data_IF_516056071444
#
_entry.id   IF_516056071444
#
_cell.length_a   1.000
_cell.length_b   1.000
_cell.length_c   1.000
_cell.angle_alpha   90.00
_cell.angle_beta   90.00
_cell.angle_gamma   90.00
#
_symmetry.space_group_name_H-M   'P 1'
#
loop_
_entity.id
_entity.type
_entity.pdbx_description
1 polymer ?
#
# COMPACT_ATOMS: atom_id res chain seq x y z
N UNK A 1 25.18 -16.05 11.32
CA UNK A 1 24.96 -15.60 10.55
C UNK A 1 23.93 -13.85 10.68
N UNK A 2 23.71 -13.12 10.16
CA UNK A 2 23.25 -12.05 10.66
C UNK A 2 21.52 -12.27 11.42
N UNK A 3 20.88 -13.07 10.40
CA UNK A 3 19.98 -14.03 10.87
C UNK A 3 19.56 -14.19 12.79
N UNK A 4 20.61 -15.18 12.53
CA UNK A 4 20.86 -15.98 14.17
C UNK A 4 21.13 -14.67 15.51
N UNK A 5 21.82 -13.84 15.19
CA UNK A 5 22.13 -12.84 16.20
C UNK A 5 20.78 -11.94 16.31
N UNK A 6 19.91 -12.09 15.21
CA UNK A 6 18.86 -11.45 15.30
C UNK A 6 17.60 -11.97 16.13
N UNK A 7 18.17 -13.62 16.08
CA UNK A 7 17.02 -14.28 17.06
C UNK A 7 17.56 -14.41 17.96
N UNK A 8 18.27 -13.61 18.51
CA UNK A 8 18.20 -13.71 19.74
C UNK A 8 18.38 -12.06 20.51
N UNK A 9 17.88 -11.26 20.06
CA UNK A 9 17.38 -10.50 20.69
C UNK A 9 15.62 -10.18 20.76
N UNK A 10 14.93 -9.79 20.43
CA UNK A 10 13.16 -9.48 20.16
C UNK A 10 12.73 -9.73 18.87
N UNK A 11 11.55 -10.37 18.59
CA UNK A 11 10.54 -10.80 17.66
C UNK A 11 10.14 -9.57 16.68
N UNK A 12 10.90 -7.97 17.18
CA UNK A 12 10.35 -7.37 16.04
C UNK A 12 11.89 -6.67 15.36
N UNK A 13 13.16 -7.34 15.82
CA UNK A 13 14.27 -6.77 15.15
C UNK A 13 14.78 -7.52 14.39
N UNK A 14 14.77 -7.01 12.79
CA UNK A 14 14.55 -7.57 11.46
C UNK A 14 15.66 -6.98 10.88
N UNK A 15 16.74 -7.88 9.89
CA UNK A 15 17.72 -7.35 9.29
C UNK A 15 17.01 -7.19 7.78
N UNK A 16 17.18 -5.78 6.84
CA UNK A 16 16.65 -5.80 5.80
C UNK A 16 18.05 -5.36 4.74
N UNK A 17 17.90 -6.88 4.09
CA UNK A 17 18.80 -6.83 2.83
C UNK A 17 19.04 -5.48 1.96
N UNK A 18 20.13 -5.49 1.96
CA UNK A 18 20.22 -4.11 0.59
C UNK A 18 19.40 -4.12 -0.79
N UNK A 19 19.39 -5.40 -1.19
CA UNK A 19 18.59 -5.92 -1.81
C UNK A 19 17.13 -5.73 -2.30
N UNK A 20 16.41 -5.34 -0.57
CA UNK A 20 14.72 -5.53 -0.30
C UNK A 20 15.17 -3.49 0.01
N UNK A 21 15.86 -3.15 0.64
CA UNK A 21 16.01 -2.12 0.66
C UNK A 21 14.51 -0.92 -0.30
N UNK A 22 14.99 -0.76 -1.19
CA UNK A 22 14.34 -0.22 -2.29
C UNK A 22 12.37 -0.16 -2.21
N UNK A 23 12.15 -1.59 -2.10
CA UNK A 23 11.05 -2.48 -1.42
C UNK A 23 10.04 -1.83 -0.73
N UNK A 24 10.84 -1.90 0.43
CA UNK A 24 10.51 -1.65 2.17
C UNK A 24 10.00 0.07 1.90
N UNK A 25 11.10 0.70 1.39
CA UNK A 25 11.12 1.98 1.51
C UNK A 25 9.96 2.50 0.69
N UNK A 26 9.54 1.89 -0.95
CA UNK A 26 8.27 2.26 -1.19
C UNK A 26 6.62 1.86 -0.46
N UNK A 27 6.74 0.52 0.06
CA UNK A 27 5.89 0.31 0.88
C UNK A 27 5.75 0.95 2.23
N UNK A 28 6.81 1.74 3.01
CA UNK A 28 6.88 2.60 3.93
C UNK A 28 6.24 4.27 3.35
N UNK A 29 6.68 4.51 2.04
CA UNK A 29 6.07 5.68 1.65
C UNK A 29 4.99 5.99 1.20
N UNK A 30 4.59 4.54 1.12
CA UNK A 30 3.14 4.42 0.11
C UNK A 30 2.61 4.46 -0.89
N UNK A 31 4.08 4.48 -2.20
CA UNK A 31 3.75 4.38 -3.06
C UNK A 31 5.27 4.19 -3.96
N UNK A 32 4.82 3.45 -5.15
CA UNK A 32 6.04 3.58 -6.11
C UNK A 32 5.92 3.85 -7.55
N UNK A 33 7.02 3.94 -8.69
CA UNK A 33 7.05 4.25 -9.90
C UNK A 33 7.40 3.38 -10.94
N UNK A 34 5.93 3.20 -11.68
CA UNK A 34 5.53 2.19 -12.69
C UNK A 34 4.95 2.59 -13.60
N UNK A 35 3.97 1.55 -14.43
CA UNK A 35 2.83 1.79 -15.30
C UNK A 35 1.56 1.72 -14.54
N UNK A 36 1.23 1.12 -13.47
CA UNK A 36 -0.10 1.19 -12.78
C UNK A 36 -0.97 -0.16 -12.90
N UNK A 37 -0.25 -1.12 -13.22
CA UNK A 37 -1.77 -2.11 -13.63
C UNK A 37 -1.17 -3.15 -12.78
N UNK A 38 -2.47 -4.04 -12.02
CA UNK A 38 -2.62 -4.92 -11.05
C UNK A 38 -2.91 -6.43 -12.38
N UNK A 39 -1.87 -7.08 -12.19
CA UNK A 39 -1.35 -8.55 -13.09
C UNK A 39 -1.60 -9.80 -12.78
N UNK A 40 -1.78 -10.60 -12.86
CA UNK A 40 -1.16 -12.07 -12.95
C UNK A 40 -0.29 -12.63 -14.28
N UNK A 41 0.73 -13.81 -13.86
CA UNK A 41 1.24 -14.49 -15.10
C UNK A 41 0.39 -15.55 -15.22
N UNK A 42 0.00 -15.94 -16.60
CA UNK A 42 -0.66 -16.71 -16.79
C UNK A 42 0.14 -17.03 -18.47
N UNK A 43 0.03 -18.55 -18.41
CA UNK A 43 0.91 -19.60 -19.35
C UNK A 43 2.01 -18.42 -20.29
N UNK A 44 2.96 -18.24 -19.09
CA UNK A 44 4.20 -17.16 -19.28
C UNK A 44 3.84 -15.96 -20.46
N UNK A 45 3.11 -15.47 -19.85
CA UNK A 45 2.05 -13.97 -20.08
C UNK A 45 2.05 -13.64 -19.13
N UNK A 46 2.34 -11.94 -19.00
CA UNK A 46 1.60 -10.67 -18.48
C UNK A 46 0.28 -10.98 -18.99
N UNK A 47 -1.07 -11.37 -17.39
CA UNK A 47 -2.36 -10.87 -18.20
C UNK A 47 -2.60 -9.68 -17.45
N UNK A 48 -3.24 -8.59 -17.47
CA UNK A 48 -3.61 -7.76 -16.60
C UNK A 48 -5.14 -7.55 -16.28
N UNK A 49 -5.08 -7.89 -15.06
CA UNK A 49 -6.50 -7.79 -14.25
C UNK A 49 -7.08 -6.65 -14.21
N UNK A 50 -6.74 -5.60 -14.08
CA UNK A 50 -7.44 -3.70 -14.43
C UNK A 50 -5.94 -2.60 -14.41
N UNK A 51 -6.08 -2.01 -15.35
CA UNK A 51 -4.88 -0.76 -14.73
C UNK A 51 -5.72 0.23 -13.92
N UNK A 52 -4.70 1.11 -13.03
CA UNK A 52 -5.20 1.54 -12.03
C UNK A 52 -5.95 2.75 -12.39
N UNK A 53 -6.95 3.56 -11.58
CA UNK A 53 -8.06 4.40 -12.03
C UNK A 53 -6.89 5.30 -12.35
N UNK A 54 -6.93 6.03 -12.97
CA UNK A 54 -5.85 7.35 -13.14
C UNK A 54 -4.51 7.54 -13.18
N UNK A 55 -4.07 6.38 -13.46
CA UNK A 55 -3.05 5.88 -13.03
C UNK A 55 -2.36 5.60 -15.15
N UNK A 56 -1.24 5.12 -14.93
CA UNK A 56 -0.81 5.97 -16.35
C UNK A 56 -1.15 4.82 -17.04
N UNK A 57 -1.03 3.69 -17.05
CA UNK A 57 -1.82 2.52 -17.90
C UNK A 57 -3.16 2.96 -18.66
N UNK A 58 -4.10 3.25 -17.37
CA UNK A 58 -5.56 3.46 -17.65
C UNK A 58 -5.28 4.88 -18.64
N UNK A 59 -4.48 6.25 -18.63
CA UNK A 59 -4.52 7.02 -19.52
C UNK A 59 -4.01 6.69 -20.98
N UNK A 60 -3.20 5.61 -20.97
CA UNK A 60 -2.22 5.07 -22.05
C UNK A 60 -3.37 4.17 -23.17
N UNK A 61 -4.64 3.49 -22.25
CA UNK A 61 -5.96 2.84 -22.51
C UNK A 61 -5.21 1.50 -22.53
N UNK A 62 -4.59 1.26 -21.69
CA UNK A 62 -4.44 -0.52 -21.10
C UNK A 62 -5.98 -0.72 -20.68
N UNK A 63 -6.12 -1.95 -20.86
CA UNK A 63 -7.74 -2.64 -20.57
C UNK A 63 -7.31 -3.88 -19.57
N UNK A 64 -7.98 -4.11 -18.80
CA UNK A 64 -8.55 -5.77 -18.26
C UNK A 64 -8.27 -6.57 -19.64
N UNK A 65 -7.54 -7.58 -19.37
CA UNK A 65 -8.14 -8.93 -20.53
C UNK A 65 -6.66 -8.57 -21.32
N UNK A 66 -5.70 -7.16 -21.49
CA UNK A 66 -4.75 -7.19 -22.18
C UNK A 66 -3.87 -7.68 -21.62
N UNK A 67 -2.49 -8.70 -22.61
CA UNK A 67 -1.86 -9.48 -22.09
C UNK A 67 -0.37 -8.56 -23.11
N UNK A 68 0.56 -7.98 -21.68
CA UNK A 68 1.81 -7.72 -22.05
C UNK A 68 3.09 -8.23 -22.66
N UNK A 69 3.03 -8.10 -23.90
CA UNK A 69 4.37 -9.82 -24.65
C UNK A 69 5.42 -8.65 -24.64
N UNK A 70 6.19 -7.05 -24.16
CA UNK A 70 6.99 -6.90 -24.58
C UNK A 70 7.18 -5.58 -23.65
N UNK A 71 8.08 -5.22 -23.17
CA UNK A 71 8.03 -3.82 -22.28
C UNK A 71 9.88 -3.43 -23.10
N UNK A 72 10.14 -2.29 -24.06
CA UNK A 72 10.93 -1.95 -24.45
C UNK A 72 11.45 -2.98 -25.72
N UNK A 73 12.58 -3.50 -25.95
CA UNK A 73 13.04 -4.32 -26.47
C UNK A 73 13.18 -5.90 -25.68
N UNK A 74 12.48 -5.71 -24.80
CA UNK A 74 12.54 -7.65 -23.66
C UNK A 74 11.36 -7.87 -23.82
N UNK A 75 11.12 -9.17 -24.56
CA UNK A 75 10.25 -10.25 -24.36
C UNK A 75 9.77 -10.23 -22.65
N UNK A 76 8.64 -10.49 -22.46
CA UNK A 76 7.78 -10.43 -21.49
C UNK A 76 7.06 -11.94 -21.82
N UNK A 77 6.83 -12.65 -22.68
CA UNK A 77 6.12 -14.06 -23.04
C UNK A 77 7.43 -14.71 -23.51
N UNK A 78 7.25 -16.05 -23.14
CA UNK A 78 7.69 -17.17 -23.58
C UNK A 78 9.39 -17.06 -22.40
N UNK A 79 9.48 -16.73 -21.70
CA UNK A 79 10.66 -16.07 -20.86
C UNK A 79 10.62 -16.93 -19.34
N UNK A 80 10.02 -17.60 -19.14
CA UNK A 80 9.48 -18.04 -17.44
C UNK A 80 10.12 -16.75 -16.56
N UNK A 81 9.95 -15.39 -16.59
CA UNK A 81 10.23 -14.65 -15.83
C UNK A 81 9.22 -14.98 -14.45
N UNK A 82 10.08 -14.61 -13.10
CA UNK A 82 9.54 -14.47 -12.10
C UNK A 82 8.83 -13.31 -11.72
N UNK A 83 8.18 -12.83 -10.89
CA UNK A 83 7.25 -11.60 -10.84
C UNK A 83 7.47 -10.48 -10.97
N UNK A 84 8.57 -10.72 -9.66
CA UNK A 84 9.66 -9.34 -9.28
C UNK A 84 10.70 -8.96 -10.59
N UNK A 85 10.93 -9.97 -11.65
CA UNK A 85 11.47 -9.47 -12.42
C UNK A 85 10.58 -8.83 -13.90
N UNK A 86 9.58 -9.16 -14.00
CA UNK A 86 8.58 -8.76 -14.84
C UNK A 86 8.21 -7.12 -13.75
N UNK A 87 7.81 -6.84 -12.48
CA UNK A 87 7.84 -5.72 -11.85
C UNK A 87 9.21 -5.17 -12.21
N UNK A 88 10.35 -5.05 -12.07
CA UNK A 88 11.71 -4.51 -12.03
C UNK A 88 11.68 -3.97 -13.85
N UNK A 89 10.99 -4.70 -14.77
CA UNK A 89 11.26 -3.92 -16.00
C UNK A 89 9.75 -2.99 -16.39
N UNK A 90 8.86 -3.53 -15.64
CA UNK A 90 7.51 -2.48 -15.62
C UNK A 90 8.17 -0.87 -15.05
N UNK A 91 8.36 -1.39 -13.58
CA UNK A 91 9.07 0.00 -12.82
C UNK A 91 9.63 0.93 -13.78
N UNK A 92 10.95 1.75 -12.76
CA UNK A 92 11.44 2.67 -13.17
C UNK A 92 11.31 4.30 -13.01
N UNK A 93 12.40 5.34 -12.99
CA UNK A 93 12.36 6.21 -13.03
C UNK A 93 11.14 6.89 -13.34
N UNK A 94 10.62 8.22 -12.27
CA UNK A 94 9.44 8.87 -12.74
C UNK A 94 9.88 9.64 -13.45
N UNK A 95 8.28 9.70 -14.80
CA UNK A 95 8.18 10.31 -15.81
C UNK A 95 9.37 9.65 -17.16
N UNK A 96 9.27 8.42 -16.85
CA UNK A 96 10.53 8.18 -17.93
C UNK A 96 9.39 6.78 -18.90
N UNK A 97 9.53 6.80 -19.84
CA UNK A 97 8.81 5.97 -20.84
C UNK A 97 9.25 4.66 -20.83
N UNK A 98 8.14 3.93 -21.33
CA UNK A 98 8.17 2.54 -21.58
C UNK A 98 7.53 2.02 -22.65
N UNK A 99 7.93 1.54 -23.95
CA UNK A 99 7.27 1.24 -24.77
C UNK A 99 6.04 -0.40 -24.56
N UNK A 100 5.35 -0.61 -24.87
CA UNK A 100 4.86 -2.05 -24.60
C UNK A 100 4.06 -2.35 -26.11
N UNK A 101 4.12 -3.91 -25.77
CA UNK A 101 3.51 -4.51 -27.04
C UNK A 101 2.12 -5.26 -26.14
N UNK A 102 1.20 -5.17 -26.50
CA UNK A 102 0.26 -5.91 -25.85
C UNK A 102 -0.88 -6.61 -26.75
N UNK A 103 -1.03 -7.85 -26.42
CA UNK A 103 -2.11 -8.74 -27.11
C UNK A 103 -3.32 -8.19 -26.26
N UNK A 104 -4.24 -8.16 -26.93
CA UNK A 104 -5.55 -7.66 -26.92
C UNK A 104 -6.65 -8.58 -27.86
N UNK A 105 -7.74 -9.08 -26.95
CA UNK A 105 -8.49 -9.98 -27.27
C UNK A 105 -9.45 -9.25 -28.97
N UNK A 106 -9.68 -10.00 -29.64
CA UNK A 106 -10.41 -9.45 -30.61
C UNK A 106 -9.58 -8.29 -31.94
N UNK A 107 -8.23 -8.07 -31.39
CA UNK A 107 -7.60 -7.07 -32.53
C UNK A 107 -6.28 -8.07 -32.89
N UNK A 108 -6.52 -7.73 -34.37
CA UNK A 108 -5.88 -8.74 -35.15
C UNK A 108 -3.97 -8.59 -35.36
N UNK A 109 -3.98 -7.38 -34.83
CA UNK A 109 -2.33 -7.33 -34.57
C UNK A 109 -2.15 -6.98 -32.84
N UNK A 110 -1.23 -6.92 -32.84
CA UNK A 110 -0.42 -6.27 -31.28
C UNK A 110 -0.44 -4.79 -31.48
N UNK A 111 -1.09 -4.44 -30.53
CA UNK A 111 -1.30 -2.95 -30.14
C UNK A 111 0.17 -2.12 -29.32
N UNK A 112 0.25 -1.01 -29.88
CA UNK A 112 1.62 -0.22 -29.58
C UNK A 112 1.16 0.86 -28.49
N UNK A 113 1.65 0.74 -27.09
CA UNK A 113 1.37 1.39 -25.81
C UNK A 113 2.66 2.13 -25.66
N UNK A 114 2.84 3.62 -25.08
CA UNK A 114 3.75 4.46 -24.53
C UNK A 114 3.07 5.03 -23.51
N UNK A 115 3.76 4.41 -22.35
CA UNK A 115 3.28 4.41 -20.96
C UNK A 115 4.45 5.41 -19.90
N UNK A 116 3.89 6.51 -19.83
CA UNK A 116 4.85 7.54 -19.43
C UNK A 116 4.95 7.22 -17.44
N UNK A 117 5.86 6.51 -17.16
CA UNK A 117 5.99 6.04 -15.47
C UNK A 117 5.58 6.81 -14.49
N UNK A 118 4.82 6.61 -13.67
CA UNK A 118 4.08 7.38 -12.40
C UNK A 118 3.92 7.15 -11.19
N UNK A 119 3.76 7.90 -10.44
CA UNK A 119 3.89 7.29 -9.34
C UNK A 119 2.03 6.79 -9.06
N UNK A 120 2.05 5.72 -8.45
CA UNK A 120 1.51 4.38 -8.45
C UNK A 120 0.92 4.22 -6.86
N UNK A 121 -0.58 4.57 -5.94
CA UNK A 121 -0.42 4.94 -4.62
C UNK A 121 -0.55 3.01 -3.86
N UNK A 122 0.09 2.67 -2.84
CA UNK A 122 -0.39 1.58 -2.87
C UNK A 122 -0.73 1.92 -1.34
N UNK A 123 -2.36 1.15 -1.15
CA UNK A 123 -3.54 1.47 -0.56
C UNK A 123 -2.68 1.12 0.63
N UNK A 124 -2.88 1.52 1.72
CA UNK A 124 -2.92 1.17 3.43
C UNK A 124 -4.09 0.95 4.24
N UNK A 125 -5.15 1.66 3.78
CA UNK A 125 -6.58 1.13 4.11
C UNK A 125 -7.40 0.04 2.95
N UNK A 126 -7.05 -1.01 3.44
CA UNK A 126 -7.88 -1.99 2.42
C UNK A 126 -9.60 -2.11 2.27
N UNK A 127 -10.27 -1.45 3.25
CA UNK A 127 -11.71 -1.86 3.36
C UNK A 127 -12.37 -0.56 4.76
N UNK A 128 -13.20 0.45 3.84
CA UNK A 128 -13.67 0.62 5.13
C UNK A 128 -15.14 0.83 4.58
N UNK A 129 -16.07 0.11 5.28
CA UNK A 129 -17.63 0.06 5.20
C UNK A 129 -18.22 0.01 6.23
N UNK A 130 -19.64 0.01 6.04
CA UNK A 130 -20.98 -0.41 7.40
C UNK A 130 -21.21 -1.68 7.50
N UNK A 131 -20.82 -2.59 8.67
CA UNK A 131 -20.86 -4.25 9.08
C UNK A 131 -22.57 -4.22 9.44
N UNK A 132 -23.44 -2.94 9.97
CA UNK A 132 -24.62 -2.72 10.63
C UNK A 132 -24.84 -1.23 10.13
N UNK A 133 -25.97 -1.19 10.83
CA UNK A 133 -26.26 0.47 10.94
C UNK A 133 -25.65 1.43 11.54
N UNK A 134 -24.77 0.69 12.75
CA UNK A 134 -24.03 1.69 13.96
C UNK A 134 -22.53 1.07 13.14
N UNK A 135 -22.03 -0.07 13.51
CA UNK A 135 -21.00 -0.88 13.17
C UNK A 135 -20.27 -0.29 11.99
N UNK A 136 -19.20 0.57 11.61
CA UNK A 136 -18.07 1.18 10.69
C UNK A 136 -16.95 -0.16 10.64
N UNK A 137 -16.66 -1.18 9.79
CA UNK A 137 -15.73 -1.71 9.40
C UNK A 137 -13.92 -1.16 8.54
N UNK A 138 -12.89 -1.07 9.41
CA UNK A 138 -11.87 -0.59 8.28
C UNK A 138 -10.74 -1.38 8.90
N UNK A 139 -10.33 -1.44 7.68
CA UNK A 139 -8.80 -2.30 7.70
C UNK A 139 -7.76 -1.83 7.08
N UNK A 140 -6.42 -1.84 7.90
CA UNK A 140 -5.16 -1.04 8.34
C UNK A 140 -4.44 -2.43 8.05
N UNK A 141 -3.42 -2.29 6.75
CA UNK A 141 -2.87 -3.38 6.49
C UNK A 141 -0.99 -2.90 6.69
N UNK A 142 -0.87 -1.31 7.22
CA UNK A 142 0.45 -1.03 7.18
C UNK A 142 0.34 0.88 7.59
N UNK A 143 1.51 0.68 8.94
CA UNK A 143 1.16 2.58 9.13
C UNK A 143 2.68 3.11 7.80
N UNK A 144 2.43 3.28 6.80
CA UNK A 144 2.45 4.15 5.94
C UNK A 144 2.31 5.54 5.99
N UNK A 145 3.69 6.19 5.14
CA UNK A 145 3.05 7.97 5.50
C UNK A 145 1.84 8.24 4.78
N UNK A 146 1.25 7.97 3.62
CA UNK A 146 -0.11 7.97 3.33
C UNK A 146 -1.41 6.98 4.10
N UNK A 147 -1.12 6.44 5.56
CA UNK A 147 -2.11 5.82 5.93
C UNK A 147 -3.26 6.47 6.74
N UNK A 148 -2.73 7.43 7.58
CA UNK A 148 -3.14 8.18 8.17
C UNK A 148 -4.22 8.90 7.42
N UNK A 149 -3.83 9.99 6.28
CA UNK A 149 -5.09 10.24 5.32
C UNK A 149 -6.07 9.41 4.82
N UNK A 150 -5.74 8.34 4.19
CA UNK A 150 -6.45 7.44 4.02
C UNK A 150 -7.48 6.70 4.50
N UNK A 151 -7.21 7.17 6.02
CA UNK A 151 -7.99 6.08 7.45
C UNK A 151 -8.44 7.46 7.96
N UNK A 152 -8.61 8.50 7.75
CA UNK A 152 -9.33 9.56 8.28
C UNK A 152 -10.35 9.57 7.21
N UNK A 153 -10.20 9.53 5.60
CA UNK A 153 -11.45 9.76 4.70
C UNK A 153 -11.97 8.26 4.76
N UNK A 154 -11.47 7.22 5.64
CA UNK A 154 -12.54 6.20 5.31
C UNK A 154 -13.62 6.31 6.85
N UNK A 155 -12.72 7.05 8.10
CA UNK A 155 -13.68 7.24 9.04
C UNK A 155 -14.85 8.52 9.21
N UNK A 156 -14.29 9.22 8.46
CA UNK A 156 -15.07 10.36 7.82
C UNK A 156 -16.45 9.79 6.97
N UNK A 157 -16.41 8.82 5.92
CA UNK A 157 -17.16 8.31 5.35
C UNK A 157 -17.80 7.18 6.19
N UNK A 158 -17.48 6.16 7.14
CA UNK A 158 -18.42 5.76 8.16
C UNK A 158 -19.19 6.77 9.12
N UNK A 159 -18.72 7.82 9.19
CA UNK A 159 -19.55 8.92 10.49
C UNK A 159 -20.64 9.16 9.54
N UNK A 160 -20.59 9.65 8.34
CA UNK A 160 -21.41 10.40 6.99
C UNK A 160 -22.50 9.21 7.06
N UNK A 161 -21.98 7.53 7.31
CA UNK A 161 -23.36 6.74 6.66
C UNK A 161 -24.01 6.62 8.02
N UNK A 162 -23.74 7.56 9.17
CA UNK A 162 -24.18 6.87 10.58
C UNK A 162 -23.70 5.22 11.75
N UNK A 163 -22.41 5.48 11.32
CA UNK A 163 -21.05 4.84 12.54
C UNK A 163 -20.80 5.80 13.76
N UNK A 164 -21.48 5.02 14.70
CA UNK A 164 -21.26 5.22 15.79
C UNK A 164 -20.48 4.04 16.86
N UNK A 165 -19.79 3.21 16.07
CA UNK A 165 -18.82 2.48 16.65
C UNK A 165 -17.96 2.00 15.40
N UNK A 166 -16.92 1.49 15.99
CA UNK A 166 -15.97 1.37 14.86
C UNK A 166 -15.02 -0.04 14.64
N UNK A 167 -15.08 -0.87 14.42
CA UNK A 167 -13.98 -2.12 14.00
C UNK A 167 -12.87 -2.00 13.10
N UNK A 168 -11.82 -1.95 13.75
CA UNK A 168 -10.54 -1.69 13.56
C UNK A 168 -9.84 -2.92 13.16
N UNK A 169 -9.26 -3.86 12.35
CA UNK A 169 -8.55 -4.76 11.56
C UNK A 169 -7.54 -4.17 11.31
N UNK A 170 -6.51 -5.13 12.40
CA UNK A 170 -5.36 -4.77 12.32
C UNK A 170 -4.53 -6.03 12.06
N UNK A 171 -5.20 -7.39 11.63
CA UNK A 171 -4.60 -8.72 11.30
C UNK A 171 -3.69 -8.57 10.64
N UNK A 172 -2.60 -9.22 10.18
CA UNK A 172 -1.46 -8.87 9.02
C UNK A 172 -0.94 -8.14 9.20
N UNK A 173 -1.17 -6.68 9.92
CA UNK A 173 -0.27 -5.41 9.77
C UNK A 173 0.85 -5.65 10.28
N UNK A 174 2.11 -5.40 9.68
CA UNK A 174 3.48 -5.70 10.62
C UNK A 174 3.75 -4.42 11.49
N UNK A 175 3.34 -3.15 10.90
CA UNK A 175 3.57 -1.97 11.56
C UNK A 175 3.64 -1.25 10.75
N UNK A 176 4.80 -0.35 10.97
CA UNK A 176 5.07 0.77 9.82
C UNK A 176 5.36 2.22 10.83
N UNK A 177 5.17 3.38 10.48
CA UNK A 177 6.30 4.53 10.75
C UNK A 177 4.96 4.44 12.30
N UNK A 178 5.60 4.87 13.73
CA UNK A 178 5.00 4.95 15.21
C UNK A 178 4.10 6.16 15.44
N UNK A 179 4.72 7.44 14.72
CA UNK A 179 4.29 8.88 14.51
C UNK A 179 2.34 8.74 13.52
N UNK A 180 2.32 7.88 12.47
CA UNK A 180 1.22 7.61 11.83
C UNK A 180 0.43 6.68 12.66
N UNK A 181 0.57 5.84 13.64
CA UNK A 181 0.12 5.05 14.63
C UNK A 181 -0.45 5.76 15.34
N UNK A 182 0.40 7.22 16.10
CA UNK A 182 0.18 7.56 16.98
C UNK A 182 -1.21 8.61 16.32
N UNK A 183 -1.10 8.97 15.58
CA UNK A 183 -2.04 9.91 14.41
C UNK A 183 -3.41 9.31 14.39
N UNK A 184 -3.27 7.88 14.40
CA UNK A 184 -4.79 6.78 14.50
C UNK A 184 -5.48 6.81 15.76
N UNK A 185 -4.10 6.67 16.33
CA UNK A 185 -5.22 6.06 18.29
C UNK A 185 -5.73 7.44 18.25
N UNK A 186 -4.98 8.72 18.17
CA UNK A 186 -5.58 10.03 18.58
C UNK A 186 -7.05 10.78 17.93
N UNK A 187 -7.30 9.89 16.71
CA UNK A 187 -8.63 10.29 16.71
C UNK A 187 -9.94 9.62 17.52
N UNK A 188 -9.12 8.38 18.40
CA UNK A 188 -10.12 7.79 19.56
C UNK A 188 -10.20 8.29 20.75
N UNK A 189 -8.98 8.89 21.12
CA UNK A 189 -8.79 9.07 22.52
C UNK A 189 -8.84 11.04 22.78
N UNK A 190 -9.69 10.68 23.60
CA UNK A 190 -10.21 12.33 24.33
C UNK A 190 -8.53 13.33 24.60
N UNK A 191 -8.54 14.43 24.95
CA UNK A 191 -7.76 15.05 24.88
C UNK A 191 -6.73 14.71 25.85
N UNK A 192 -5.04 15.04 26.17
CA UNK A 192 -4.12 14.80 27.34
C UNK A 192 -4.41 13.40 27.84
N UNK A 193 -4.71 12.16 26.88
CA UNK A 193 -4.58 10.64 27.36
C UNK A 193 -3.38 9.98 27.18
N UNK A 194 -2.74 9.82 27.56
CA UNK A 194 -1.61 9.14 27.30
C UNK A 194 -1.42 7.94 26.39
N UNK A 195 -1.32 8.49 24.95
CA UNK A 195 -1.46 7.12 23.50
C UNK A 195 0.04 6.22 24.39
N UNK A 196 1.51 6.51 24.07
CA UNK A 196 2.30 5.81 24.38
C UNK A 196 3.60 6.53 25.07
N UNK A 197 4.14 5.91 25.68
CA UNK A 197 5.61 6.39 25.96
C UNK A 197 6.87 5.54 25.36
N UNK A 198 8.00 5.55 25.23
CA UNK A 198 9.30 5.32 24.61
C UNK A 198 10.35 5.72 25.61
N UNK A 199 11.10 4.70 26.22
CA UNK A 199 12.38 4.38 26.83
C UNK A 199 13.45 3.96 26.25
N UNK A 200 14.52 5.35 26.22
CA UNK A 200 16.02 5.01 25.81
C UNK A 200 16.57 4.01 26.99
N UNK A 201 17.69 3.64 25.89
CA UNK A 201 19.28 2.78 27.05
C UNK A 201 19.19 3.70 28.18
N UNK A 202 19.47 4.81 28.03
CA UNK A 202 19.41 5.84 29.29
C UNK A 202 18.59 6.04 30.56
N UNK A 203 17.29 5.51 30.24
CA UNK A 203 16.43 5.64 31.06
C UNK A 203 15.55 7.13 30.55
N UNK A 204 16.01 8.18 29.66
CA UNK A 204 14.97 8.83 29.37
C UNK A 204 13.68 8.35 28.69
N UNK A 205 12.57 9.13 29.22
CA UNK A 205 11.20 8.94 28.76
C UNK A 205 10.80 10.34 27.74
N UNK A 206 10.00 9.66 26.77
CA UNK A 206 9.47 10.27 25.69
C UNK A 206 8.63 10.20 25.89
N UNK A 207 7.21 10.78 25.94
CA UNK A 207 5.48 10.57 26.39
C UNK A 207 4.50 11.54 24.74
N UNK A 208 4.04 10.81 24.41
CA UNK A 208 2.73 11.11 23.50
C UNK A 208 1.50 11.41 23.80
N UNK A 209 0.79 11.70 23.91
CA UNK A 209 -0.21 12.20 24.25
C UNK A 209 -1.48 12.94 23.13
N UNK A 210 -2.90 12.24 23.24
CA UNK A 210 -3.59 12.40 22.39
C UNK A 210 -4.37 13.98 22.50
N UNK A 211 -4.71 14.51 21.40
CA UNK A 211 -4.82 16.43 21.10
C UNK A 211 -6.52 16.32 20.84
N UNK A 212 -7.35 17.45 21.23
CA UNK A 212 -8.60 17.04 21.03
C UNK A 212 -9.09 17.75 19.47
N UNK A 213 -8.26 16.73 18.57
CA UNK A 213 -8.21 16.61 17.10
C UNK A 213 -8.98 15.60 16.57
N UNK A 214 -9.53 14.78 17.30
CA UNK A 214 -10.45 13.73 16.84
C UNK A 214 -11.05 13.78 16.31
N UNK A 215 -11.94 12.79 15.13
CA UNK A 215 -13.11 13.20 14.93
C UNK A 215 -13.91 11.83 15.66
N UNK A 216 -13.52 10.67 16.45
CA UNK A 216 -14.02 9.76 16.62
C UNK A 216 -13.49 9.36 18.08
N UNK A 217 -13.98 10.43 18.97
CA UNK A 217 -13.44 10.82 20.60
C UNK A 217 -14.49 9.47 21.42
N UNK A 218 -15.96 10.04 20.99
CA UNK A 218 -17.37 9.20 21.38
C UNK A 218 -17.66 8.01 21.02
N UNK A 219 -16.81 7.62 20.40
CA UNK A 219 -17.32 5.92 19.54
C UNK A 219 -16.65 5.05 20.14
N UNK A 220 -17.49 4.07 20.07
CA UNK A 220 -16.82 2.54 20.23
C UNK A 220 -15.93 2.10 19.53
N UNK A 221 -14.56 1.32 19.74
CA UNK A 221 -13.75 0.68 18.91
C UNK A 221 -13.52 -0.66 18.85
N UNK A 222 -13.53 -1.21 18.88
CA UNK A 222 -13.12 -2.21 18.48
C UNK A 222 -12.09 -3.10 17.73
N UNK A 223 -10.96 -3.18 18.16
CA UNK A 223 -9.48 -3.59 17.78
C UNK A 223 -9.19 -4.97 17.69
#
# INVERSE_FOLDING_TARGET
TVNGILDNLDPHSVYIPKADMARVTEEMKGDFVGIGVSFYTYKDTIAVIRAIENGPSAKAGIKGGDRIIMANSDSLFGTHLKDGEIIKKLKGAINSKVKLKVYRRGEPKLLNFTVKRGKIPIKSVDAAYMLTEKLGYIKVNRFAESTYKEFKSGIEKLETLGATEIALDLRDNPGGFLGVAEQIVDEFLEDDKLILFTKNKRGDIEKSYATSKGDFEEGKVYV
#
